data_IF_354308325943
#
_entry.id   IF_354308325943
#
_cell.length_a   1.000
_cell.length_b   1.000
_cell.length_c   1.000
_cell.angle_alpha   90.00
_cell.angle_beta   90.00
_cell.angle_gamma   90.00
#
_symmetry.space_group_name_H-M   'P 1'
#
loop_
_entity.id
_entity.type
_entity.pdbx_description
1 polymer ?
#
# COMPACT_ATOMS: atom_id res chain seq x y z
N UNK A 1 -15.78 30.08 19.46
CA UNK A 1 -14.91 30.90 18.98
C UNK A 1 -13.20 30.49 19.15
N UNK A 2 -12.56 29.69 19.10
CA UNK A 2 -10.71 29.70 19.40
C UNK A 2 -9.89 29.48 18.18
N UNK A 3 -8.96 30.55 18.19
CA UNK A 3 -8.37 31.27 16.74
C UNK A 3 -7.44 29.94 16.37
N UNK A 4 -7.58 29.28 15.21
CA UNK A 4 -6.69 29.94 14.39
C UNK A 4 -5.21 29.34 14.44
N UNK A 5 -4.61 28.09 14.94
CA UNK A 5 -3.90 27.52 14.96
C UNK A 5 -3.63 26.88 14.06
N UNK A 6 -3.41 26.80 12.89
CA UNK A 6 -3.36 25.47 11.59
C UNK A 6 -2.27 24.34 12.21
N UNK A 7 -3.05 22.97 12.55
CA UNK A 7 -2.57 22.11 12.73
C UNK A 7 -1.14 21.81 12.90
N UNK A 8 -0.20 21.46 13.67
CA UNK A 8 1.18 21.10 13.38
C UNK A 8 0.99 19.77 12.30
N UNK A 9 2.49 19.44 11.69
CA UNK A 9 2.44 18.26 10.70
C UNK A 9 2.78 17.36 11.82
N UNK A 10 1.84 16.11 11.32
CA UNK A 10 1.52 14.78 11.94
C UNK A 10 2.93 14.54 12.64
N UNK A 11 3.39 13.76 13.71
CA UNK A 11 4.04 13.51 14.32
C UNK A 11 3.63 11.76 14.90
N UNK A 12 4.69 10.85 15.16
CA UNK A 12 4.29 9.86 15.46
C UNK A 12 3.73 8.84 15.91
N UNK A 13 3.43 9.67 17.34
CA UNK A 13 3.11 9.79 18.67
C UNK A 13 1.32 9.40 18.78
N UNK A 14 1.05 10.92 17.78
CA UNK A 14 -0.53 10.95 17.14
C UNK A 14 -0.49 9.98 16.13
N UNK A 15 0.05 9.89 15.22
CA UNK A 15 -0.29 8.30 14.49
C UNK A 15 -0.64 6.90 15.31
N UNK A 16 0.25 6.63 16.13
CA UNK A 16 0.29 5.85 16.70
C UNK A 16 -1.22 5.88 18.05
N UNK A 17 -1.45 7.10 18.35
CA UNK A 17 -2.47 7.30 19.50
C UNK A 17 -3.95 7.00 18.72
N UNK A 18 -3.78 7.53 17.60
CA UNK A 18 -4.91 7.72 16.17
C UNK A 18 -5.88 6.17 16.31
N UNK A 19 -4.40 4.95 16.19
CA UNK A 19 -4.90 3.65 15.87
C UNK A 19 -5.54 2.43 17.10
N UNK A 20 -5.74 3.20 17.85
CA UNK A 20 -5.96 2.25 19.09
C UNK A 20 -7.90 3.03 19.23
N UNK A 21 -7.93 4.45 19.27
CA UNK A 21 -9.16 4.69 18.87
C UNK A 21 -10.52 4.59 18.39
N UNK A 22 -9.69 4.57 16.76
CA UNK A 22 -10.30 4.58 16.05
C UNK A 22 -10.43 3.20 15.11
N UNK A 23 -10.22 2.11 15.63
CA UNK A 23 -10.50 1.26 15.62
C UNK A 23 -11.61 -0.05 15.24
N UNK A 24 -12.99 0.60 15.56
CA UNK A 24 -14.23 0.21 15.67
C UNK A 24 -15.14 1.27 14.76
N UNK A 25 -14.56 2.89 14.47
CA UNK A 25 -15.74 3.48 14.18
C UNK A 25 -15.49 3.10 12.75
N UNK A 26 -16.69 2.73 12.00
CA UNK A 26 -17.18 2.68 10.52
C UNK A 26 -17.02 4.07 9.64
N UNK A 27 -15.53 4.16 9.05
CA UNK A 27 -16.14 5.43 7.93
C UNK A 27 -16.39 5.45 6.85
N UNK A 28 -17.66 6.63 6.80
CA UNK A 28 -17.96 7.14 5.38
C UNK A 28 -16.27 7.73 4.27
N UNK A 29 -15.20 7.89 4.82
CA UNK A 29 -14.69 8.28 4.25
C UNK A 29 -13.75 7.68 3.43
N UNK A 30 -13.89 5.91 3.73
CA UNK A 30 -13.26 5.01 2.96
C UNK A 30 -13.56 5.06 1.50
N UNK A 31 -15.12 5.39 1.18
CA UNK A 31 -15.06 5.30 -0.23
C UNK A 31 -14.50 6.54 -0.74
N UNK A 32 -14.66 7.67 -0.10
CA UNK A 32 -14.33 8.94 -0.51
C UNK A 32 -12.39 9.32 -0.85
N UNK A 33 -11.53 8.00 -0.09
CA UNK A 33 -9.97 8.19 -0.51
C UNK A 33 -10.03 6.78 -1.10
N UNK A 34 -10.67 6.11 -1.61
CA UNK A 34 -10.37 5.28 -2.88
C UNK A 34 -10.94 5.77 -4.04
N UNK A 35 -12.06 6.59 -4.32
CA UNK A 35 -12.39 7.58 -5.79
C UNK A 35 -11.22 8.57 -5.26
N UNK A 36 -10.85 9.60 -4.25
CA UNK A 36 -9.51 10.12 -4.32
C UNK A 36 -8.28 9.88 -4.83
N UNK A 37 -7.96 8.61 -4.28
CA UNK A 37 -6.68 8.11 -4.59
C UNK A 37 -6.19 7.63 -6.09
N UNK A 38 -7.87 7.36 -6.54
CA UNK A 38 -7.52 6.63 -8.20
C UNK A 38 -7.03 7.81 -8.94
N UNK A 39 -7.86 9.70 -8.84
CA UNK A 39 -8.24 10.78 -9.37
C UNK A 39 -6.87 11.59 -9.02
N UNK A 40 -6.88 11.36 -7.97
CA UNK A 40 -5.82 12.49 -6.86
C UNK A 40 -5.10 12.03 -5.94
N UNK A 41 -4.18 11.49 -5.79
CA UNK A 41 -3.74 10.77 -4.37
C UNK A 41 -2.44 11.84 -4.20
N UNK A 42 -2.00 12.62 -5.15
CA UNK A 42 -1.56 13.98 -4.13
C UNK A 42 -2.42 14.82 -3.35
N UNK A 43 -3.47 14.74 -3.76
CA UNK A 43 -4.45 15.81 -2.77
C UNK A 43 -5.24 14.81 -1.64
N UNK A 44 -5.21 13.50 -1.72
CA UNK A 44 -5.55 12.62 -0.41
C UNK A 44 -4.51 12.96 0.43
N UNK A 45 -3.59 12.45 -0.32
CA UNK A 45 -1.69 12.25 1.09
C UNK A 45 -1.81 13.37 1.18
N UNK A 46 -1.76 14.78 0.67
CA UNK A 46 -1.33 16.11 0.81
C UNK A 46 -2.33 16.15 2.04
N UNK A 47 -3.33 16.43 1.67
CA UNK A 47 -4.51 16.66 2.04
C UNK A 47 -4.60 16.18 3.81
N UNK A 48 -4.56 14.83 4.09
CA UNK A 48 -4.21 13.91 5.24
C UNK A 48 -3.04 14.50 6.00
N UNK A 49 -1.76 14.92 5.16
CA UNK A 49 -0.69 15.63 6.37
C UNK A 49 -0.62 16.52 6.62
N UNK A 50 -1.08 17.37 5.59
CA UNK A 50 -1.22 18.91 6.16
C UNK A 50 -2.24 19.77 6.46
N UNK A 51 -3.71 19.28 6.61
CA UNK A 51 -4.69 19.54 6.86
C UNK A 51 -5.73 18.82 7.88
N UNK A 52 -4.92 17.61 8.06
CA UNK A 52 -5.18 16.81 8.93
C UNK A 52 -6.85 16.15 8.50
N UNK A 53 -7.56 16.40 7.13
CA UNK A 53 -8.30 16.70 6.85
C UNK A 53 -9.32 15.40 6.95
N UNK A 54 -10.81 15.13 7.93
CA UNK A 54 -10.99 14.04 7.67
C UNK A 54 -12.21 13.56 6.81
N UNK A 55 -11.90 14.03 5.79
CA UNK A 55 -12.93 14.15 4.63
C UNK A 55 -12.78 12.64 4.10
N UNK A 56 -11.06 12.05 4.57
CA UNK A 56 -10.40 10.84 4.01
C UNK A 56 -10.52 10.23 5.02
N UNK A 57 -10.74 8.36 4.96
CA UNK A 57 -10.43 7.86 5.68
C UNK A 57 -8.71 8.08 6.28
N UNK A 58 -8.48 7.49 7.49
CA UNK A 58 -7.39 7.36 7.98
C UNK A 58 -6.57 6.95 7.11
N UNK A 59 -4.83 6.82 6.85
CA UNK A 59 -4.38 6.09 6.34
C UNK A 59 -4.35 4.12 6.70
N UNK A 60 -3.80 4.36 7.77
CA UNK A 60 -3.90 3.01 8.63
C UNK A 60 -5.38 2.35 8.26
N UNK A 61 -6.27 2.80 8.86
CA UNK A 61 -7.81 1.98 8.30
C UNK A 61 -7.96 1.75 7.33
N UNK A 62 -7.53 2.70 6.17
CA UNK A 62 -7.76 2.52 4.80
C UNK A 62 -6.76 1.25 4.25
N UNK A 63 -5.15 1.42 4.68
CA UNK A 63 -4.62 -0.09 4.45
C UNK A 63 -5.52 -1.53 5.18
N UNK A 64 -5.40 -1.19 6.44
CA UNK A 64 -6.53 -2.49 7.29
C UNK A 64 -7.91 -2.86 6.19
N UNK A 65 -8.78 -2.13 5.98
CA UNK A 65 -10.17 -2.25 5.18
C UNK A 65 -9.62 -3.24 3.64
N UNK A 66 -8.76 -2.54 3.31
CA UNK A 66 -8.31 -3.30 1.93
C UNK A 66 -7.25 -4.43 2.28
N UNK A 67 -6.49 -4.86 3.08
CA UNK A 67 -6.01 -5.90 3.43
C UNK A 67 -6.55 -6.75 3.98
N UNK A 68 -8.05 -6.33 4.88
CA UNK A 68 -9.03 -7.63 4.74
C UNK A 68 -10.00 -7.79 3.30
N UNK A 69 -10.25 -7.01 2.79
CA UNK A 69 -10.79 -7.10 1.57
C UNK A 69 -9.94 -8.11 0.32
N UNK A 70 -9.00 -8.11 0.26
CA UNK A 70 -7.58 -8.74 -0.16
C UNK A 70 -7.61 -10.08 0.37
N UNK A 71 -7.37 -10.18 1.32
CA UNK A 71 -7.26 -11.78 2.21
C UNK A 71 -9.14 -12.39 1.93
N UNK A 72 -9.80 -11.76 2.02
CA UNK A 72 -11.01 -12.19 1.95
C UNK A 72 -11.30 -12.84 0.34
N UNK A 73 -11.13 -11.96 -0.28
CA UNK A 73 -10.61 -12.57 -1.70
C UNK A 73 -10.11 -13.33 -2.08
N UNK A 74 -8.80 -13.28 -2.01
CA UNK A 74 -8.08 -14.90 -1.97
C UNK A 74 -8.33 -16.33 -2.03
N UNK A 75 -8.56 -15.64 -0.67
CA UNK A 75 -9.15 -17.56 0.14
C UNK A 75 -10.23 -17.41 -0.75
N UNK A 76 -11.49 -16.57 -0.93
CA UNK A 76 -12.42 -17.33 -1.39
C UNK A 76 -12.27 -17.57 -2.99
N UNK A 77 -11.67 -16.52 -3.77
CA UNK A 77 -11.35 -17.16 -5.40
C UNK A 77 -10.01 -18.28 -5.26
N UNK A 78 -9.33 -18.42 -4.27
CA UNK A 78 -7.85 -19.35 -4.54
C UNK A 78 -8.21 -20.11 -3.95
N UNK A 79 -8.76 -20.89 -2.81
CA UNK A 79 -9.01 -22.08 -1.82
C UNK A 79 -10.63 -22.39 -2.05
N UNK A 80 -11.37 -21.39 -1.95
CA UNK A 80 -12.69 -22.03 -2.05
C UNK A 80 -13.43 -22.19 -3.74
N UNK A 81 -12.69 -21.64 -4.69
CA UNK A 81 -13.45 -21.46 -6.16
C UNK A 81 -12.13 -22.73 -6.74
N UNK A 82 -11.08 -23.63 -5.34
CA UNK A 82 -10.19 -24.37 -6.46
C UNK A 82 -8.67 -23.78 -7.51
N UNK A 83 -8.74 -22.31 -7.56
CA UNK A 83 -7.85 -21.89 -8.20
C UNK A 83 -6.63 -22.10 -8.56
N UNK A 84 -6.30 -21.89 -6.91
CA UNK A 84 -5.18 -22.67 -6.19
C UNK A 84 -4.45 -24.10 -7.16
N UNK A 85 -5.34 -25.27 -6.84
CA UNK A 85 -5.19 -26.00 -8.00
C UNK A 85 -4.65 -26.28 -9.28
N UNK A 86 -6.11 -25.11 -10.18
CA UNK A 86 -5.80 -24.89 -11.68
C UNK A 86 -4.38 -24.35 -12.10
N UNK A 87 -3.72 -23.15 -10.84
CA UNK A 87 -2.55 -22.69 -11.11
C UNK A 87 -1.50 -23.82 -10.97
N UNK A 88 -1.59 -24.32 -10.58
CA UNK A 88 -0.21 -25.45 -10.27
C UNK A 88 0.22 -24.71 -8.93
N UNK A 89 -0.16 -23.78 -8.47
CA UNK A 89 0.27 -23.43 -6.85
C UNK A 89 0.70 -24.34 -5.96
N UNK A 90 0.28 -26.05 -5.79
CA UNK A 90 0.27 -26.57 -5.14
C UNK A 90 1.99 -27.40 -5.40
N UNK A 91 2.29 -27.20 -6.58
CA UNK A 91 3.60 -27.60 -7.22
C UNK A 91 4.76 -27.23 -6.61
N UNK A 92 4.70 -25.64 -5.94
CA UNK A 92 5.96 -24.97 -5.32
C UNK A 92 5.98 -25.48 -3.66
N UNK A 93 7.15 -25.70 -3.24
CA UNK A 93 7.95 -26.09 -1.78
C UNK A 93 6.61 -25.13 -0.97
N UNK A 94 6.56 -25.91 0.52
CA UNK A 94 5.86 -25.35 1.47
C UNK A 94 6.05 -23.74 2.45
N UNK A 95 7.99 -23.16 1.66
CA UNK A 95 7.80 -22.15 1.64
C UNK A 95 6.89 -21.35 0.58
N UNK A 96 6.76 -21.30 -0.42
CA UNK A 96 5.60 -20.48 -0.85
C UNK A 96 4.29 -20.38 -0.85
N UNK A 97 3.94 -21.49 -0.12
CA UNK A 97 2.40 -21.65 0.32
C UNK A 97 2.49 -20.87 1.63
N UNK A 98 3.69 -20.83 2.48
CA UNK A 98 3.72 -19.69 3.68
C UNK A 98 3.74 -18.58 3.10
N UNK A 99 4.93 -18.06 2.11
CA UNK A 99 4.55 -16.41 1.87
C UNK A 99 3.46 -16.26 1.71
N UNK A 100 2.38 -16.54 0.84
CA UNK A 100 0.75 -16.63 0.49
C UNK A 100 -0.15 -16.36 1.74
N UNK A 101 -0.13 -17.46 2.52
CA UNK A 101 -0.87 -17.44 3.78
C UNK A 101 -0.52 -16.24 4.39
N UNK A 102 0.55 -16.09 4.32
CA UNK A 102 1.35 -14.87 5.25
C UNK A 102 1.69 -13.87 4.66
N UNK A 103 0.68 -12.96 3.35
CA UNK A 103 1.64 -12.28 2.39
C UNK A 103 0.67 -11.16 3.43
N UNK A 104 -0.53 -10.48 4.17
CA UNK A 104 -0.52 -9.53 4.48
C UNK A 104 0.34 -9.16 5.76
N UNK A 105 0.90 -10.24 6.44
CA UNK A 105 1.64 -9.95 7.66
C UNK A 105 3.41 -9.34 7.39
N UNK A 106 3.19 -9.92 5.81
CA UNK A 106 4.58 -9.51 5.33
C UNK A 106 4.85 -7.99 4.65
N UNK A 107 3.49 -8.10 4.13
CA UNK A 107 3.05 -6.33 3.95
C UNK A 107 3.04 -5.80 4.60
N UNK A 108 2.56 -6.15 5.95
CA UNK A 108 2.67 -5.01 7.04
C UNK A 108 4.03 -4.39 7.86
N UNK A 109 4.89 -6.13 7.63
CA UNK A 109 6.48 -5.90 8.12
C UNK A 109 7.21 -4.60 7.25
N UNK A 110 6.93 -5.11 5.77
CA UNK A 110 7.78 -4.28 4.91
C UNK A 110 7.54 -3.30 4.41
N UNK A 111 6.29 -3.06 4.77
CA UNK A 111 5.97 -0.81 4.92
C UNK A 111 6.85 0.05 5.68
N UNK A 112 7.10 -0.19 6.83
CA UNK A 112 8.08 0.74 7.63
C UNK A 112 9.71 0.85 7.17
N UNK A 113 10.44 -0.37 6.36
CA UNK A 113 11.35 -0.25 5.56
C UNK A 113 11.17 0.10 4.56
N UNK A 114 9.72 0.18 3.26
CA UNK A 114 9.20 0.59 2.65
C UNK A 114 9.88 2.36 2.51
N UNK A 115 8.99 2.93 3.58
CA UNK A 115 9.30 4.23 4.13
C UNK A 115 10.65 4.72 4.13
N UNK A 116 11.24 3.98 4.84
CA UNK A 116 12.71 4.00 5.19
C UNK A 116 13.64 4.40 4.02
N UNK A 117 13.34 3.43 2.67
CA UNK A 117 13.62 3.73 1.59
C UNK A 117 13.23 4.59 0.72
N UNK A 118 11.86 5.17 0.99
CA UNK A 118 11.37 6.00 0.62
C UNK A 118 11.45 7.90 0.76
N UNK A 119 11.87 7.74 2.41
CA UNK A 119 12.57 8.62 2.64
C UNK A 119 14.11 8.86 1.93
N UNK A 120 14.79 7.83 2.15
CA UNK A 120 16.06 8.79 2.15
C UNK A 120 16.29 8.74 0.14
N UNK A 121 15.21 7.83 -0.82
CA UNK A 121 15.37 8.46 -1.85
C UNK A 121 14.49 10.09 -1.97
N UNK A 122 13.73 10.58 -0.51
CA UNK A 122 13.11 11.39 -1.02
C UNK A 122 13.83 12.58 0.06
N UNK A 123 14.78 12.42 0.01
CA UNK A 123 15.60 13.53 1.30
C UNK A 123 15.58 14.72 0.70
N UNK A 124 16.04 14.85 -0.23
CA UNK A 124 16.26 16.59 -1.43
C UNK A 124 15.08 16.92 -1.72
N UNK A 125 13.59 16.53 -1.10
CA UNK A 125 12.36 17.11 -1.70
C UNK A 125 11.55 17.18 -0.47
N UNK A 126 12.12 17.21 1.27
CA UNK A 126 11.65 17.54 2.31
C UNK A 126 10.66 16.17 2.58
N UNK A 127 10.75 15.44 2.31
CA UNK A 127 9.58 14.32 2.51
C UNK A 127 10.17 13.35 4.48
N UNK A 128 9.21 13.92 4.84
CA UNK A 128 9.43 13.16 6.44
C UNK A 128 9.34 11.49 6.31
N UNK A 129 9.95 10.99 7.07
CA UNK A 129 9.77 9.25 7.48
C UNK A 129 8.02 9.33 7.79
N UNK A 130 7.00 9.91 8.47
CA UNK A 130 6.02 10.06 8.41
C UNK A 130 4.89 10.47 7.28
N UNK A 131 5.42 11.55 6.74
CA UNK A 131 4.88 11.28 5.62
C UNK A 131 5.07 10.60 4.44
N UNK A 132 6.06 9.75 4.45
CA UNK A 132 6.16 8.67 3.41
C UNK A 132 4.96 7.76 3.97
N UNK A 133 5.56 7.02 5.35
CA UNK A 133 4.45 6.01 5.75
C UNK A 133 3.08 6.35 5.29
N UNK A 134 2.70 7.65 5.44
CA UNK A 134 1.45 8.11 5.25
C UNK A 134 0.65 7.67 4.01
N UNK A 135 1.79 7.87 2.66
CA UNK A 135 1.98 7.66 1.37
C UNK A 135 1.41 6.67 1.27
N UNK A 136 2.67 5.68 1.27
CA UNK A 136 2.67 4.06 1.36
C UNK A 136 1.14 3.21 2.13
N UNK A 137 1.41 3.49 2.97
CA UNK A 137 -0.21 3.15 4.01
C UNK A 137 -1.56 3.38 2.62
N UNK A 138 -1.88 4.61 1.93
CA UNK A 138 -2.68 4.87 1.35
C UNK A 138 -2.84 4.10 -0.33
N UNK A 139 -1.00 4.36 -0.66
CA UNK A 139 -0.81 3.27 -2.14
C UNK A 139 -1.19 2.29 -1.68
N UNK A 140 -0.37 1.71 -0.93
CA UNK A 140 -0.38 -0.04 -0.85
C UNK A 140 -1.67 -0.58 -0.13
N UNK A 141 -2.76 0.31 0.20
CA UNK A 141 -3.83 0.11 0.47
C UNK A 141 -4.51 -0.21 -1.02
N UNK A 142 -4.33 1.16 -1.65
CA UNK A 142 -4.99 0.93 -3.15
C UNK A 142 -4.61 -0.60 -4.29
N UNK A 143 -3.34 -0.60 -3.73
CA UNK A 143 -2.91 -1.77 -4.51
C UNK A 143 -3.87 -3.29 -4.12
N UNK A 144 -3.45 -3.13 -2.75
CA UNK A 144 -4.94 -4.43 -2.17
C UNK A 144 -6.14 -4.36 -2.92
N UNK A 145 -6.67 -3.03 -3.59
CA UNK A 145 -8.33 -3.07 -4.23
C UNK A 145 -7.97 -3.16 -5.60
N UNK A 146 -6.45 -3.02 -6.40
CA UNK A 146 -6.52 -3.58 -7.67
C UNK A 146 -5.87 -5.10 -7.56
N UNK A 147 -5.31 -5.41 -6.66
CA UNK A 147 -5.14 -7.09 -6.23
C UNK A 147 -6.55 -7.58 -5.99
N UNK A 148 -7.06 -7.41 -5.64
CA UNK A 148 -8.82 -7.51 -5.67
C UNK A 148 -9.52 -7.88 -7.14
N UNK A 149 -9.29 -6.70 -7.41
CA UNK A 149 -9.61 -6.87 -9.04
C UNK A 149 -8.98 -7.85 -10.31
N UNK A 150 -7.81 -7.60 -9.62
CA UNK A 150 -7.15 -8.87 -10.74
C UNK A 150 -7.23 -10.12 -10.14
N UNK A 151 -7.75 -10.74 -8.85
CA UNK A 151 -8.54 -12.30 -8.66
C UNK A 151 -9.96 -12.23 -9.04
N UNK A 152 -10.37 -11.08 -9.54
CA UNK A 152 -11.45 -10.87 -10.34
C UNK A 152 -11.45 -11.54 -11.75
N UNK A 153 -10.64 -10.84 -12.28
CA UNK A 153 -10.27 -10.60 -13.21
C UNK A 153 -9.60 -12.41 -13.91
N UNK A 154 -8.84 -12.70 -13.14
CA UNK A 154 -8.78 -14.13 -13.16
C UNK A 154 -9.49 -15.14 -13.22
N UNK A 155 -10.32 -14.76 -11.88
CA UNK A 155 -11.60 -15.98 -11.67
C UNK A 155 -12.27 -16.00 -13.32
N UNK A 156 -12.81 -14.57 -13.51
CA UNK A 156 -13.36 -14.41 -15.23
C UNK A 156 -12.78 -15.06 -16.49
N UNK A 157 -11.26 -15.06 -16.71
CA UNK A 157 -10.44 -14.41 -17.47
C UNK A 157 -10.02 -16.55 -17.42
N UNK A 158 -9.62 -16.99 -16.24
CA UNK A 158 -9.01 -18.36 -16.15
C UNK A 158 -7.18 -18.04 -16.53
N UNK A 159 -6.93 -16.78 -17.34
CA UNK A 159 -5.89 -16.74 -17.60
C UNK A 159 -4.64 -15.83 -16.72
N UNK A 160 -3.39 -15.99 -16.32
CA UNK A 160 -2.82 -15.31 -16.33
C UNK A 160 -2.00 -13.94 -16.53
N UNK A 161 -2.01 -14.70 -17.99
CA UNK A 161 -2.08 -13.04 -18.92
C UNK A 161 -2.66 -11.92 -18.75
N UNK A 162 -4.27 -12.41 -18.41
CA UNK A 162 -5.02 -11.59 -18.35
C UNK A 162 -4.90 -10.16 -17.28
N UNK A 163 -4.03 -10.49 -16.05
CA UNK A 163 -3.58 -10.29 -15.41
C UNK A 163 -2.56 -8.78 -15.38
N UNK A 164 -1.46 -9.18 -16.54
CA UNK A 164 -0.65 -8.28 -17.33
C UNK A 164 -1.31 -6.63 -17.04
N UNK A 165 -2.01 -6.50 -18.06
CA UNK A 165 -2.17 -5.12 -17.77
C UNK A 165 -2.90 -4.30 -16.47
N UNK A 166 -3.38 -5.24 -15.19
CA UNK A 166 -3.99 -4.73 -14.27
C UNK A 166 -2.29 -4.62 -13.23
N UNK A 167 -1.06 -5.48 -13.29
CA UNK A 167 -0.03 -5.10 -12.76
C UNK A 167 0.92 -3.83 -13.67
N UNK A 168 0.78 -3.71 -14.60
CA UNK A 168 1.23 -2.79 -15.37
C UNK A 168 0.45 -1.37 -14.91
N UNK A 169 -0.60 -1.28 -14.56
CA UNK A 169 -1.53 -0.26 -14.30
C UNK A 169 -1.44 0.21 -12.71
N UNK A 170 -0.82 -0.80 -11.89
CA UNK A 170 -0.49 -0.76 -10.50
C UNK A 170 1.28 -0.67 -10.29
N UNK A 171 2.08 -0.49 -11.20
CA UNK A 171 3.10 0.01 -11.31
C UNK A 171 2.97 1.09 -11.18
N UNK A 172 2.67 1.54 -12.47
CA UNK A 172 2.43 2.63 -13.09
C UNK A 172 1.45 3.60 -12.65
N UNK A 173 0.66 3.35 -11.56
CA UNK A 173 -0.01 4.29 -10.19
C UNK A 173 1.32 4.59 -9.35
N UNK A 174 1.61 3.51 -8.66
CA UNK A 174 2.61 3.64 -7.73
C UNK A 174 3.47 5.38 -8.04
N UNK A 175 4.38 4.92 -9.47
CA UNK A 175 5.35 5.84 -9.70
C UNK A 175 4.51 7.17 -9.90
N UNK A 176 3.59 7.01 -10.52
CA UNK A 176 2.87 8.45 -10.69
C UNK A 176 2.14 9.13 -9.34
N UNK A 177 1.38 8.01 -8.59
CA UNK A 177 1.39 8.77 -6.65
C UNK A 177 2.46 9.17 -6.18
N UNK A 178 3.43 8.58 -6.06
CA UNK A 178 4.99 8.89 -5.01
C UNK A 178 5.17 10.23 -6.25
N UNK A 179 5.36 10.37 -7.36
CA UNK A 179 5.81 11.69 -7.82
C UNK A 179 5.11 12.72 -7.84
N UNK A 180 3.36 12.36 -7.81
CA UNK A 180 2.92 13.50 -7.47
C UNK A 180 2.54 13.90 -6.43
N UNK A 181 3.17 13.41 -5.28
CA UNK A 181 2.94 13.47 -3.85
C UNK A 181 4.30 14.08 -3.41
N UNK A 182 5.12 14.37 -3.75
CA UNK A 182 6.28 14.99 -3.61
C UNK A 182 6.20 16.84 -3.77
N UNK A 183 6.99 17.68 -3.64
CA UNK A 183 7.06 18.50 -3.67
C UNK A 183 8.28 19.25 -4.30
N UNK A 184 8.90 19.45 -5.67
CA UNK A 184 10.48 20.01 -5.80
C UNK A 184 9.48 20.04 -7.29
N UNK A 185 11.29 20.22 -8.06
CA UNK A 185 11.78 20.09 -9.44
C UNK A 185 11.22 18.35 -9.72
N UNK A 186 10.48 18.84 -10.99
CA UNK A 186 10.03 17.37 -11.93
C UNK A 186 10.16 16.17 -11.82
N UNK A 187 11.90 16.24 -12.20
CA UNK A 187 12.74 15.87 -13.00
C UNK A 187 13.26 14.50 -11.61
N UNK A 188 13.61 15.37 -10.39
CA UNK A 188 13.67 14.86 -8.97
C UNK A 188 12.97 13.87 -8.11
N UNK A 189 11.91 14.37 -8.70
CA UNK A 189 10.30 13.30 -8.13
C UNK A 189 9.99 12.31 -8.73
N UNK A 190 10.02 12.20 -10.33
CA UNK A 190 10.54 10.70 -10.99
C UNK A 190 11.66 10.02 -10.49
N UNK A 191 12.73 10.99 -10.56
CA UNK A 191 13.67 9.77 -10.17
C UNK A 191 13.85 9.16 -8.87
N UNK A 192 13.95 9.86 -8.04
CA UNK A 192 13.12 9.35 -6.98
C UNK A 192 11.99 8.51 -6.54
N UNK A 193 11.07 8.50 -7.12
CA UNK A 193 9.82 7.85 -7.29
C UNK A 193 10.35 6.29 -7.74
N UNK A 194 11.34 6.18 -9.24
CA UNK A 194 11.47 5.18 -9.59
C UNK A 194 12.70 4.74 -8.50
N UNK A 195 13.54 5.42 -8.32
CA UNK A 195 14.66 4.71 -7.35
C UNK A 195 13.78 4.11 -6.18
N UNK A 196 12.74 4.55 -5.66
CA UNK A 196 11.52 3.79 -4.28
C UNK A 196 11.30 2.38 -5.04
N UNK A 197 11.06 2.58 -6.36
CA UNK A 197 10.54 0.83 -6.49
C UNK A 197 11.48 0.41 -6.74
N UNK A 198 12.67 0.99 -6.92
CA UNK A 198 13.27 -0.50 -6.84
C UNK A 198 13.76 -0.88 -5.51
N UNK A 199 14.35 -0.12 -4.58
CA UNK A 199 14.54 -0.06 -3.48
C UNK A 199 13.45 -0.69 -2.62
N UNK A 200 12.21 -0.32 -2.94
CA UNK A 200 11.13 -1.28 -2.23
C UNK A 200 10.94 -2.51 -2.71
N UNK A 201 11.43 -2.92 -3.93
CA UNK A 201 11.33 -4.11 -3.88
C UNK A 201 12.57 -4.91 -4.00
N UNK A 202 13.91 -4.28 -3.59
CA UNK A 202 14.95 -5.30 -3.27
C UNK A 202 14.69 -5.22 -1.87
N UNK A 203 14.35 -4.33 -0.67
CA UNK A 203 14.21 -4.65 0.73
C UNK A 203 13.36 -5.28 1.06
N UNK A 204 12.19 -5.41 -0.18
CA UNK A 204 11.46 -6.80 0.42
C UNK A 204 11.64 -8.08 0.17
N UNK A 205 12.55 -7.97 -1.16
CA UNK A 205 13.06 -8.98 -1.48
C UNK A 205 14.78 -10.01 -0.37
N UNK A 206 15.07 -8.97 -0.10
CA UNK A 206 16.21 -9.28 1.29
C UNK A 206 15.30 -9.57 2.45
N UNK A 207 13.97 -8.79 2.74
CA UNK A 207 13.42 -9.49 4.21
C UNK A 207 12.61 -11.14 3.86
N UNK A 208 11.96 -11.17 2.38
CA UNK A 208 11.51 -12.60 1.94
C UNK A 208 12.54 -13.74 2.25
N UNK A 209 13.66 -13.26 1.83
CA UNK A 209 14.95 -14.14 1.52
C UNK A 209 15.39 -14.43 3.06
N UNK A 210 15.40 -13.69 4.07
CA UNK A 210 16.03 -13.18 5.46
C UNK A 210 15.11 -14.66 6.18
N UNK A 211 13.66 -14.35 6.12
CA UNK A 211 12.38 -15.30 6.55
C UNK A 211 12.66 -16.38 5.77
N UNK A 212 12.59 -16.64 4.69
CA UNK A 212 12.96 -18.11 4.06
C UNK A 212 13.95 -19.00 4.52
N UNK A 213 15.26 -18.57 4.85
CA UNK A 213 16.80 -19.14 5.21
C UNK A 213 16.32 -19.43 6.76
N UNK A 214 14.96 -18.97 7.49
CA UNK A 214 15.43 -18.72 8.75
C UNK A 214 14.35 -20.16 8.60
N UNK A 215 13.41 -20.40 7.87
CA UNK A 215 12.41 -21.48 7.55
C UNK A 215 12.98 -22.73 7.41
N UNK A 216 13.84 -22.98 6.44
CA UNK A 216 14.73 -24.02 5.51
C UNK A 216 15.54 -24.61 6.78
#
# INVERSE_FOLDING_TARGET
MTEGARPGRITLRELAAGVRDDLLQWDRGIVGAFVGLIWNPAAVIRGFIEDRNDRFAKPWRYLLFTVVAYVATTWFVLDNLGFRTELGLEQHQDQVAFLLDNAAILTLLVLPFAALVMRVCFIGLNVRYIDALIALFYTQGQTNLYGVMSLVILALSHSQAANLPISAAIVAYLFWAWAAFARGPWWRRLLASLLTLVGAQVISALIVSAILHFLA
#
